data_IF_272423774369
#
_entry.id   IF_272423774369
#
_cell.length_a   1.000
_cell.length_b   1.000
_cell.length_c   1.000
_cell.angle_alpha   90.00
_cell.angle_beta   90.00
_cell.angle_gamma   90.00
#
_symmetry.space_group_name_H-M   'P 1'
#
loop_
_entity.id
_entity.type
_entity.pdbx_description
1 polymer ?
#
# COMPACT_ATOMS: atom_id res chain seq x y z
N UNK A 1 18.37 11.01 -60.72
CA UNK A 1 18.62 11.36 -59.02
C UNK A 1 17.46 11.69 -58.16
N UNK A 2 16.54 12.38 -58.72
CA UNK A 2 15.51 13.25 -57.58
C UNK A 2 14.27 12.12 -57.33
N UNK A 3 14.25 10.99 -57.56
CA UNK A 3 13.19 10.32 -57.34
C UNK A 3 13.31 9.45 -56.20
N UNK A 4 14.84 8.90 -56.00
CA UNK A 4 14.93 8.35 -54.86
C UNK A 4 15.54 9.03 -53.46
N UNK A 5 15.87 10.69 -54.04
CA UNK A 5 15.70 11.73 -52.78
C UNK A 5 14.01 11.85 -52.28
N UNK A 6 13.29 11.60 -53.17
CA UNK A 6 11.48 11.41 -52.81
C UNK A 6 11.41 10.68 -51.98
N UNK A 7 11.55 9.45 -52.66
CA UNK A 7 11.57 7.71 -51.47
C UNK A 7 12.36 7.99 -50.20
N UNK A 8 13.44 8.33 -50.17
CA UNK A 8 14.54 8.45 -48.51
C UNK A 8 13.55 9.78 -48.03
N UNK A 9 13.21 10.74 -48.57
CA UNK A 9 12.49 11.57 -47.68
C UNK A 9 10.83 10.62 -47.06
N UNK A 10 10.11 10.48 -47.71
CA UNK A 10 8.83 9.68 -47.49
C UNK A 10 9.17 8.60 -46.47
N UNK A 11 10.24 7.77 -46.74
CA UNK A 11 10.78 6.89 -46.05
C UNK A 11 11.18 6.99 -44.98
N UNK A 12 11.46 8.33 -44.15
CA UNK A 12 12.36 9.00 -42.99
C UNK A 12 11.10 10.02 -42.60
N UNK A 13 10.40 10.16 -43.41
CA UNK A 13 8.96 11.06 -42.60
C UNK A 13 7.91 9.63 -42.20
N UNK A 14 7.50 8.67 -42.60
CA UNK A 14 7.45 7.23 -42.12
C UNK A 14 7.70 6.74 -41.56
N UNK A 15 8.98 6.90 -41.10
CA UNK A 15 10.28 6.19 -39.96
C UNK A 15 9.69 7.01 -38.84
N UNK A 16 9.64 8.34 -38.90
CA UNK A 16 9.49 9.69 -38.12
C UNK A 16 8.11 9.18 -37.25
N UNK A 17 6.95 9.53 -38.46
CA UNK A 17 5.68 8.84 -37.81
C UNK A 17 5.57 7.80 -37.32
N UNK A 18 6.13 6.69 -37.44
CA UNK A 18 6.22 5.87 -36.72
C UNK A 18 7.10 5.57 -35.34
N UNK A 19 7.86 6.61 -35.18
CA UNK A 19 8.41 6.62 -33.85
C UNK A 19 7.66 7.78 -32.97
N UNK A 20 6.69 8.60 -33.13
CA UNK A 20 6.30 9.45 -32.78
C UNK A 20 4.44 8.86 -32.09
N UNK A 21 4.24 7.47 -33.01
CA UNK A 21 3.28 7.22 -32.74
C UNK A 21 3.49 6.40 -31.40
N UNK A 22 2.41 7.09 -30.00
CA UNK A 22 2.01 6.49 -28.75
C UNK A 22 1.41 5.32 -29.41
N UNK A 23 2.88 4.42 -28.60
CA UNK A 23 2.34 2.97 -28.44
C UNK A 23 1.18 3.34 -27.44
N UNK A 24 -0.31 2.98 -27.74
CA UNK A 24 -1.19 2.70 -27.13
C UNK A 24 -1.43 1.83 -25.35
N UNK A 25 -0.40 0.66 -26.26
CA UNK A 25 -0.41 -0.47 -25.12
C UNK A 25 0.13 -0.41 -24.04
N UNK A 26 1.51 0.33 -24.60
CA UNK A 26 2.23 0.81 -23.43
C UNK A 26 1.91 2.05 -22.22
N UNK A 27 0.67 2.78 -22.76
CA UNK A 27 0.16 3.86 -22.20
C UNK A 27 -0.47 3.19 -21.54
N UNK A 28 -1.11 2.44 -21.66
CA UNK A 28 -2.35 1.67 -20.93
C UNK A 28 -1.51 0.65 -19.75
N UNK A 29 -0.59 0.34 -20.25
CA UNK A 29 -0.05 -0.40 -18.57
C UNK A 29 0.37 0.34 -18.26
N UNK A 30 1.37 1.70 -18.89
CA UNK A 30 1.93 2.83 -17.60
C UNK A 30 0.94 2.95 -16.67
N UNK A 31 -0.63 3.50 -17.07
CA UNK A 31 -1.06 3.97 -16.39
C UNK A 31 -2.01 2.49 -15.33
N UNK A 32 -1.92 1.44 -15.67
CA UNK A 32 -2.39 0.25 -14.80
C UNK A 32 -1.20 0.19 -13.93
N UNK A 33 -0.10 0.56 -13.98
CA UNK A 33 1.23 0.54 -12.88
C UNK A 33 0.73 1.39 -12.06
N UNK A 34 0.86 3.17 -12.71
CA UNK A 34 0.67 3.73 -12.14
C UNK A 34 -0.49 3.90 -10.81
N UNK A 35 -1.74 3.29 -10.91
CA UNK A 35 -2.62 3.04 -10.75
C UNK A 35 -2.90 1.96 -9.31
N UNK A 36 -1.78 1.02 -9.66
CA UNK A 36 -1.48 -0.10 -9.15
C UNK A 36 -0.49 0.28 -7.91
N UNK A 37 0.27 1.29 -7.95
CA UNK A 37 1.13 1.82 -6.86
C UNK A 37 -0.10 2.58 -6.01
N UNK A 38 -0.74 3.53 -6.98
CA UNK A 38 -1.87 4.25 -5.55
C UNK A 38 -2.41 2.81 -4.77
N UNK A 39 -2.76 1.93 -5.45
CA UNK A 39 -3.60 1.10 -4.41
C UNK A 39 -2.73 0.13 -3.62
N UNK A 40 -1.31 0.24 -3.98
CA UNK A 40 -0.23 -0.30 -2.88
C UNK A 40 -0.12 0.16 -1.93
N UNK A 41 0.04 1.84 -1.58
CA UNK A 41 0.41 3.22 -0.96
C UNK A 41 -1.04 3.02 -0.42
N UNK A 42 -1.78 2.73 -0.50
CA UNK A 42 -3.28 3.15 0.46
C UNK A 42 -3.74 1.81 1.56
N UNK A 43 -2.53 0.52 1.04
CA UNK A 43 -2.68 -0.31 1.39
C UNK A 43 -1.64 -0.67 3.05
N UNK A 44 -0.67 0.33 2.66
CA UNK A 44 0.70 0.31 3.46
C UNK A 44 0.28 1.43 4.23
N UNK A 45 -0.33 2.73 4.09
CA UNK A 45 -1.36 3.53 4.97
C UNK A 45 -2.28 2.80 6.09
N UNK A 46 -3.35 1.66 5.28
CA UNK A 46 -4.05 1.54 6.31
C UNK A 46 -3.59 0.57 7.09
N UNK A 47 -2.23 -0.02 6.71
CA UNK A 47 -1.88 -1.00 7.74
C UNK A 47 -1.25 -0.16 8.80
N UNK A 48 -0.27 1.16 8.43
CA UNK A 48 -0.49 1.85 9.36
C UNK A 48 -1.48 1.90 10.57
N UNK A 49 -2.31 2.27 10.04
CA UNK A 49 -3.18 2.88 11.00
C UNK A 49 -3.79 1.38 12.16
N UNK A 50 -3.08 1.69 12.87
CA UNK A 50 -3.68 0.49 14.29
C UNK A 50 -5.13 0.58 14.67
N UNK A 51 -5.75 -0.81 14.75
CA UNK A 51 -7.23 -0.52 14.50
C UNK A 51 -6.89 -0.96 16.05
N UNK A 52 -6.57 -0.99 16.98
CA UNK A 52 -6.15 -1.67 18.21
C UNK A 52 -6.64 -3.51 18.04
N UNK A 53 -5.79 -4.08 17.03
CA UNK A 53 -5.63 -5.55 16.82
C UNK A 53 -3.97 -5.55 17.46
N UNK A 54 -4.10 -6.63 17.70
CA UNK A 54 -2.42 -7.84 17.88
C UNK A 54 -1.94 -7.29 16.72
N UNK A 55 -0.57 -6.90 16.35
CA UNK A 55 0.05 -7.13 15.35
C UNK A 55 1.71 -6.96 15.98
N UNK A 56 2.11 -8.51 15.18
CA UNK A 56 3.82 -8.70 15.61
C UNK A 56 4.36 -7.88 15.38
N UNK A 57 4.58 -6.71 14.14
CA UNK A 57 5.14 -5.93 13.89
C UNK A 57 5.20 -4.77 14.98
N UNK A 58 4.18 -4.79 16.16
CA UNK A 58 4.76 -3.39 16.89
C UNK A 58 5.82 -3.98 17.72
N UNK A 59 6.23 -5.14 18.06
CA UNK A 59 7.40 -5.59 19.14
C UNK A 59 9.06 -5.32 17.71
N UNK A 60 8.62 -5.26 16.47
CA UNK A 60 9.97 -5.52 15.81
C UNK A 60 10.91 -3.92 16.07
N UNK A 61 10.57 -2.91 17.22
CA UNK A 61 11.38 -2.15 17.55
C UNK A 61 11.89 -2.05 18.97
N UNK A 62 11.59 -3.52 19.60
CA UNK A 62 12.03 -3.59 20.85
C UNK A 62 13.50 -4.40 20.88
N UNK A 63 14.30 -4.14 21.42
CA UNK A 63 15.72 -4.60 21.37
C UNK A 63 15.99 -5.01 23.12
N UNK A 64 16.45 -6.30 23.54
CA UNK A 64 16.04 -7.09 24.45
C UNK A 64 18.04 -7.22 24.63
N UNK A 65 18.41 -7.00 26.00
CA UNK A 65 19.54 -6.94 26.16
C UNK A 65 19.66 -8.68 26.68
N UNK A 66 20.51 -9.59 25.95
CA UNK A 66 20.54 -10.53 25.71
C UNK A 66 21.97 -10.71 26.18
N UNK A 67 22.75 -11.15 27.59
CA UNK A 67 24.04 -11.78 27.43
C UNK A 67 24.99 -10.56 27.22
N UNK A 68 24.20 -9.42 27.67
CA UNK A 68 25.52 -7.99 27.15
C UNK A 68 25.67 -7.32 25.80
N UNK A 69 24.31 -8.13 25.01
CA UNK A 69 24.53 -7.43 23.47
C UNK A 69 22.97 -6.93 23.20
N UNK A 70 22.61 -6.25 23.10
CA UNK A 70 21.60 -5.86 22.21
C UNK A 70 20.82 -6.75 21.52
N UNK A 71 20.07 -7.52 21.30
CA UNK A 71 19.44 -8.31 20.31
C UNK A 71 17.47 -7.97 19.78
N UNK A 72 17.40 -8.20 18.53
CA UNK A 72 15.91 -8.13 18.35
C UNK A 72 14.94 -9.07 19.17
N UNK A 73 13.65 -8.55 19.29
CA UNK A 73 13.30 -9.58 20.53
C UNK A 73 12.91 -10.94 19.75
N UNK A 74 13.05 -11.34 18.59
CA UNK A 74 12.61 -12.50 17.84
C UNK A 74 13.32 -13.41 17.84
N UNK A 75 14.52 -12.84 18.53
CA UNK A 75 15.91 -13.90 18.42
C UNK A 75 15.86 -14.56 19.84
N UNK A 76 14.98 -13.81 21.14
CA UNK A 76 15.19 -14.73 22.50
C UNK A 76 14.14 -15.00 22.83
N UNK A 77 13.21 -14.57 21.80
CA UNK A 77 11.68 -14.79 22.14
C UNK A 77 10.48 -15.66 21.18
N UNK A 78 9.91 -16.49 20.96
CA UNK A 78 8.79 -17.08 20.51
C UNK A 78 7.68 -16.24 20.26
N UNK A 79 6.76 -14.95 19.52
CA UNK A 79 5.97 -14.24 19.33
C UNK A 79 5.30 -15.26 18.91
N UNK A 80 3.57 -14.87 19.25
CA UNK A 80 2.40 -15.65 18.81
C UNK A 80 1.18 -14.83 19.20
N UNK A 81 0.14 -14.40 18.25
CA UNK A 81 -1.00 -13.60 18.41
C UNK A 81 -2.41 -14.27 19.14
N UNK A 82 -2.33 -15.03 20.07
CA UNK A 82 -3.26 -16.21 20.69
C UNK A 82 -5.05 -15.66 20.84
N UNK A 83 -4.87 -14.43 20.40
CA UNK A 83 -6.51 -13.42 20.42
C UNK A 83 -6.18 -12.43 19.45
N UNK A 84 -7.12 -11.71 19.20
CA UNK A 84 -7.19 -10.21 18.24
C UNK A 84 -6.13 -9.24 18.92
N UNK A 85 -6.36 -9.47 20.29
CA UNK A 85 -6.06 -7.99 21.44
C UNK A 85 -4.76 -8.73 22.13
N UNK A 86 -4.45 -9.63 22.21
CA UNK A 86 -3.22 -9.99 23.20
C UNK A 86 -1.89 -11.39 22.51
N UNK A 87 -0.82 -10.46 22.51
CA UNK A 87 0.33 -10.93 21.81
C UNK A 87 1.03 -11.43 22.85
N UNK A 88 1.34 -13.02 22.97
CA UNK A 88 1.99 -13.69 24.02
C UNK A 88 3.43 -13.79 23.43
N UNK A 89 4.55 -13.66 24.41
CA UNK A 89 5.72 -13.93 23.78
C UNK A 89 5.91 -14.94 24.85
N UNK A 90 6.86 -15.94 24.33
CA UNK A 90 7.42 -16.89 25.13
C UNK A 90 8.83 -16.84 24.93
N UNK A 91 9.81 -16.56 25.65
CA UNK A 91 11.01 -16.51 25.94
C UNK A 91 11.85 -18.30 25.74
N UNK A 92 12.79 -18.42 25.27
CA UNK A 92 13.83 -19.40 24.51
C UNK A 92 14.19 -19.84 26.34
N UNK A 93 14.49 -18.51 26.83
CA UNK A 93 15.39 -18.88 28.75
C UNK A 93 14.00 -18.00 29.60
N UNK A 94 13.56 -18.65 30.25
CA UNK A 94 13.35 -18.33 31.55
C UNK A 94 13.83 -17.15 32.07
N UNK A 95 15.08 -16.79 32.10
CA UNK A 95 15.68 -16.04 33.02
C UNK A 95 15.79 -14.50 32.30
N UNK A 96 15.28 -14.51 30.93
CA UNK A 96 15.68 -13.23 30.19
C UNK A 96 14.46 -12.68 30.41
N UNK A 97 13.31 -13.42 31.08
CA UNK A 97 12.03 -12.53 31.26
C UNK A 97 11.79 -11.06 31.41
N UNK A 98 12.72 -10.78 32.67
CA UNK A 98 12.91 -9.71 33.62
C UNK A 98 13.54 -8.76 32.07
N UNK A 99 14.32 -8.81 31.64
CA UNK A 99 15.02 -8.28 30.45
C UNK A 99 13.87 -7.97 29.83
N UNK A 100 13.31 -8.94 28.83
CA UNK A 100 12.47 -8.63 27.82
C UNK A 100 11.17 -7.45 28.61
N UNK A 101 10.82 -8.13 29.36
CA UNK A 101 9.91 -6.86 30.37
C UNK A 101 10.38 -5.44 30.48
N UNK A 102 11.57 -5.66 30.78
CA UNK A 102 12.16 -4.05 30.94
C UNK A 102 12.14 -3.52 29.77
N UNK A 103 12.78 -4.26 28.62
CA UNK A 103 12.78 -3.64 27.26
C UNK A 103 11.88 -3.51 26.34
N UNK A 104 10.52 -3.87 26.71
CA UNK A 104 8.98 -3.75 26.56
C UNK A 104 8.64 -2.35 26.98
N UNK A 105 9.15 -2.24 28.19
CA UNK A 105 8.51 -0.67 29.06
C UNK A 105 9.16 0.63 28.86
N UNK A 106 10.67 -0.07 28.16
CA UNK A 106 11.72 1.01 28.00
C UNK A 106 11.38 1.43 26.48
N UNK A 107 10.65 0.71 25.70
CA UNK A 107 9.94 0.93 23.96
C UNK A 107 8.84 1.70 24.14
N UNK A 108 9.14 2.05 23.25
CA UNK A 108 7.63 3.19 22.38
C UNK A 108 6.42 2.48 22.07
N UNK A 109 6.00 1.25 22.59
CA UNK A 109 5.11 0.54 22.31
C UNK A 109 3.72 0.81 23.35
N UNK A 110 4.28 1.43 25.20
CA UNK A 110 2.80 1.84 25.70
C UNK A 110 2.13 1.08 25.92
N UNK A 111 2.84 -0.42 26.06
CA UNK A 111 1.63 -1.47 26.72
C UNK A 111 2.25 -2.08 27.74
N UNK A 112 1.74 -1.86 28.79
CA UNK A 112 2.18 -2.54 30.10
C UNK A 112 2.68 -4.03 30.11
N UNK A 113 3.08 -4.87 30.16
CA UNK A 113 3.50 -6.11 29.86
C UNK A 113 2.97 -7.15 31.00
N UNK A 114 1.77 -8.32 30.99
CA UNK A 114 1.88 -9.23 32.14
C UNK A 114 2.34 -10.34 32.30
N UNK A 115 3.43 -10.76 33.14
CA UNK A 115 3.71 -12.28 32.77
C UNK A 115 3.02 -13.07 34.15
N UNK A 116 3.22 -14.28 33.53
CA UNK A 116 2.93 -15.46 34.35
C UNK A 116 3.94 -16.12 34.91
N UNK A 117 5.34 -16.09 34.57
CA UNK A 117 6.75 -16.89 34.65
C UNK A 117 6.81 -17.73 33.92
N UNK A 118 6.03 -17.93 32.22
CA UNK A 118 6.61 -18.80 31.49
C UNK A 118 6.51 -17.39 30.04
N UNK A 119 5.20 -17.05 30.23
CA UNK A 119 5.11 -16.42 28.84
C UNK A 119 4.63 -14.82 29.61
N UNK A 120 4.79 -14.04 28.75
CA UNK A 120 4.70 -12.83 28.97
C UNK A 120 3.36 -12.08 28.15
N UNK A 121 2.57 -11.60 28.52
CA UNK A 121 1.21 -11.45 27.67
C UNK A 121 1.22 -9.57 27.47
N UNK A 122 0.61 -9.17 26.38
CA UNK A 122 0.64 -7.55 26.28
C UNK A 122 -0.95 -7.41 25.86
N UNK A 123 -1.63 -7.25 26.71
CA UNK A 123 -2.86 -6.75 26.37
C UNK A 123 -3.10 -5.01 25.72
N UNK A 124 -3.73 -5.24 24.56
CA UNK A 124 -3.99 -4.63 23.45
C UNK A 124 -5.04 -3.68 24.06
N UNK A 125 -5.21 -2.29 24.54
CA UNK A 125 -6.42 -1.85 25.37
C UNK A 125 -7.62 -1.43 24.05
N UNK A 126 -8.75 -1.63 24.39
CA UNK A 126 -9.91 -1.47 23.44
C UNK A 126 -10.07 0.44 22.95
N UNK A 127 -10.20 0.51 21.54
CA UNK A 127 -10.06 1.52 21.39
C UNK A 127 -11.76 2.46 22.01
N UNK A 128 -11.59 3.66 22.70
CA UNK A 128 -13.48 4.20 22.82
C UNK A 128 -14.22 4.37 21.43
N UNK A 129 -15.39 4.25 21.33
CA UNK A 129 -15.76 4.63 20.32
C UNK A 129 -16.23 5.77 19.64
N UNK A 130 -15.28 7.22 19.86
CA UNK A 130 -14.77 8.05 19.70
C UNK A 130 -13.47 8.03 18.67
N UNK A 131 -12.43 7.31 19.49
CA UNK A 131 -11.31 6.82 19.10
C UNK A 131 -11.36 6.13 17.36
N UNK A 132 -12.37 5.40 17.51
CA UNK A 132 -13.22 4.46 16.50
C UNK A 132 -13.34 5.10 15.40
N UNK A 133 -14.36 6.28 15.15
CA UNK A 133 -14.76 6.86 14.21
C UNK A 133 -13.74 7.79 14.25
N UNK A 134 -12.21 8.37 14.72
CA UNK A 134 -11.31 9.13 14.22
C UNK A 134 -10.93 8.47 13.19
N UNK A 135 -10.59 7.08 13.51
CA UNK A 135 -9.52 6.35 12.77
C UNK A 135 -10.26 6.07 11.51
N UNK A 136 -11.81 6.04 11.38
CA UNK A 136 -12.44 6.00 10.46
C UNK A 136 -12.56 6.57 9.40
N UNK A 137 -12.53 7.71 9.96
CA UNK A 137 -12.55 9.20 9.51
C UNK A 137 -11.26 9.40 8.68
N UNK A 138 -9.86 9.03 9.52
CA UNK A 138 -8.42 9.27 8.73
C UNK A 138 -8.56 8.45 7.83
N UNK A 139 -8.98 7.04 7.79
CA UNK A 139 -9.12 6.01 6.44
C UNK A 139 -9.80 6.58 5.31
N UNK A 140 -11.03 7.16 5.78
CA UNK A 140 -11.60 7.54 4.42
C UNK A 140 -10.71 8.81 3.95
N UNK A 141 -9.67 9.46 4.80
CA UNK A 141 -9.70 10.64 4.26
C UNK A 141 -8.09 10.26 3.13
N UNK A 142 -8.06 9.11 3.89
CA UNK A 142 -6.32 8.85 3.08
C UNK A 142 -7.17 7.74 1.32
N UNK A 143 -8.53 7.34 1.39
CA UNK A 143 -9.05 7.04 0.43
C UNK A 143 -9.45 7.82 -0.53
N UNK A 144 -9.87 8.99 -0.26
CA UNK A 144 -10.09 9.62 -1.08
C UNK A 144 -9.11 10.72 -1.87
N UNK A 145 -8.05 10.85 -1.16
CA UNK A 145 -6.72 11.10 -1.82
C UNK A 145 -6.13 10.51 -2.72
N UNK A 146 -6.36 8.89 -2.13
CA UNK A 146 -5.45 7.95 -3.54
C UNK A 146 -7.05 7.88 -4.48
N UNK A 147 -8.40 7.89 -4.40
CA UNK A 147 -9.17 8.01 -5.58
C UNK A 147 -9.20 9.10 -6.44
N UNK A 148 -8.39 10.23 -5.81
CA UNK A 148 -8.19 11.51 -6.84
C UNK A 148 -7.14 11.44 -7.40
N UNK A 149 -5.36 10.63 -6.68
CA UNK A 149 -4.86 10.02 -7.86
C UNK A 149 -5.37 9.60 -9.11
N UNK A 150 -6.13 8.70 -8.42
CA UNK A 150 -6.21 7.79 -9.47
C UNK A 150 -7.23 8.37 -11.08
N UNK A 151 -8.34 8.93 -10.40
CA UNK A 151 -8.52 9.88 -11.40
C UNK A 151 -8.03 10.77 -12.23
N UNK A 152 -6.45 11.86 -11.67
CA UNK A 152 -5.91 12.18 -11.97
C UNK A 152 -4.92 11.18 -13.18
N UNK A 153 -4.28 9.94 -12.61
CA UNK A 153 -3.83 9.15 -13.19
C UNK A 153 -4.98 9.21 -14.60
N UNK A 154 -5.94 8.74 -14.76
CA UNK A 154 -6.94 8.65 -15.94
C UNK A 154 -7.31 9.60 -16.82
N UNK A 155 -7.21 11.10 -16.24
CA UNK A 155 -7.21 12.22 -16.79
C UNK A 155 -5.88 12.60 -17.96
N UNK A 156 -5.16 12.40 -16.96
CA UNK A 156 -3.42 12.56 -18.00
C UNK A 156 -3.03 11.33 -18.74
N UNK A 157 -3.69 10.34 -18.81
CA UNK A 157 -3.73 9.37 -20.07
C UNK A 157 -4.13 9.78 -21.24
N UNK A 158 -6.00 9.98 -20.65
CA UNK A 158 -6.94 10.43 -21.68
C UNK A 158 -6.28 12.00 -22.80
N UNK A 159 -5.77 13.13 -22.00
CA UNK A 159 -5.26 14.07 -22.10
C UNK A 159 -4.37 13.40 -23.19
N UNK A 160 -3.30 12.30 -22.79
CA UNK A 160 -2.43 11.90 -23.93
C UNK A 160 -3.18 11.16 -25.51
N UNK A 161 -3.73 10.59 -25.03
CA UNK A 161 -4.52 9.57 -26.19
C UNK A 161 -5.19 10.92 -27.21
N UNK A 162 -5.77 12.08 -26.45
CA UNK A 162 -6.33 12.89 -27.36
C UNK A 162 -5.48 13.35 -28.14
N UNK A 163 -3.82 13.73 -27.34
CA UNK A 163 -2.81 14.40 -28.69
C UNK A 163 -2.19 13.60 -29.54
N UNK A 164 -2.29 11.96 -28.70
CA UNK A 164 -2.06 11.28 -30.04
C UNK A 164 -2.87 10.96 -31.70
N UNK A 165 -4.09 11.36 -31.49
CA UNK A 165 -5.28 11.78 -32.57
C UNK A 165 -4.41 13.10 -33.43
N UNK A 166 -3.69 13.92 -32.99
CA UNK A 166 -2.88 14.75 -33.41
C UNK A 166 -1.97 14.26 -34.60
N UNK A 167 -1.45 13.37 -34.12
CA UNK A 167 0.15 12.72 -34.23
C UNK A 167 -0.29 11.33 -34.85
N UNK A 168 -1.64 11.43 -35.89
CA UNK A 168 -1.93 10.21 -36.45
C UNK A 168 -2.48 8.90 -36.01
N UNK A 169 -3.28 8.88 -34.62
CA UNK A 169 -4.01 8.09 -34.57
C UNK A 169 -5.31 7.74 -34.46
N UNK A 170 -5.56 6.68 -35.15
CA UNK A 170 -6.87 6.61 -35.48
C UNK A 170 -8.10 7.22 -34.64
N UNK A 171 -9.84 7.83 -34.70
CA UNK A 171 -10.00 7.83 -33.82
C UNK A 171 -11.00 6.61 -33.47
N UNK A 172 -10.83 5.73 -33.82
CA UNK A 172 -11.78 4.57 -33.24
C UNK A 172 -10.62 3.50 -31.99
N UNK A 173 -9.01 3.73 -32.66
CA UNK A 173 -8.33 3.05 -31.49
C UNK A 173 -8.32 3.96 -30.31
N UNK A 174 -8.52 5.36 -30.80
CA UNK A 174 -8.53 6.25 -29.15
C UNK A 174 -10.00 5.73 -28.72
N UNK A 175 -10.73 5.63 -29.05
CA UNK A 175 -12.36 5.04 -28.16
C UNK A 175 -11.91 3.56 -27.47
N UNK A 176 -11.27 2.92 -28.55
CA UNK A 176 -10.93 1.70 -27.60
C UNK A 176 -10.31 1.74 -26.45
N UNK A 177 -9.07 2.41 -27.00
CA UNK A 177 -8.09 2.79 -25.81
C UNK A 177 -8.59 3.89 -24.47
N UNK A 178 -9.66 4.53 -24.37
CA UNK A 178 -10.45 5.00 -23.62
C UNK A 178 -11.37 4.41 -22.73
N UNK A 179 -12.27 3.46 -23.16
CA UNK A 179 -12.85 2.31 -23.13
C UNK A 179 -12.46 1.36 -22.20
N UNK A 180 -10.61 0.63 -22.60
CA UNK A 180 -9.89 0.09 -21.73
C UNK A 180 -9.55 0.75 -20.45
N UNK A 181 -9.21 1.99 -20.52
CA UNK A 181 -9.01 2.96 -19.95
C UNK A 181 -9.78 3.22 -18.50
N UNK A 182 -11.14 3.40 -19.24
CA UNK A 182 -12.41 3.45 -18.10
C UNK A 182 -12.35 2.14 -17.21
N UNK A 183 -12.12 1.07 -17.98
CA UNK A 183 -11.97 -0.43 -17.12
C UNK A 183 -11.54 -0.55 -16.24
N UNK A 184 -9.63 0.05 -16.91
CA UNK A 184 -8.75 -0.21 -15.64
C UNK A 184 -8.90 0.76 -14.86
N UNK A 185 -9.35 1.99 -14.72
CA UNK A 185 -9.91 2.78 -13.86
C UNK A 185 -11.21 2.24 -12.66
N UNK A 186 -12.01 1.86 -13.17
CA UNK A 186 -13.30 1.40 -12.74
C UNK A 186 -12.79 -0.06 -11.51
N UNK A 187 -12.07 -0.86 -12.05
CA UNK A 187 -11.38 -1.83 -11.32
C UNK A 187 -10.54 -1.65 -9.84
N UNK A 188 -9.56 -0.13 -10.40
CA UNK A 188 -9.17 0.39 -9.23
C UNK A 188 -9.61 1.17 -8.16
N UNK A 189 -10.70 1.58 -8.60
CA UNK A 189 -11.60 2.49 -7.50
C UNK A 189 -12.41 1.38 -6.89
N UNK A 190 -13.20 0.02 -7.52
CA UNK A 190 -13.63 -0.82 -6.51
C UNK A 190 -12.51 -1.24 -6.02
N UNK A 191 -11.31 -1.29 -6.36
CA UNK A 191 -10.21 -2.27 -5.29
C UNK A 191 -10.04 -1.32 -4.43
N UNK A 192 -9.59 -0.02 -3.99
CA UNK A 192 -9.92 0.88 -3.17
C UNK A 192 -11.03 1.42 -1.95
N UNK A 193 -12.19 1.15 -2.75
CA UNK A 193 -13.52 0.49 -2.14
C UNK A 193 -13.57 -0.51 -1.58
N UNK A 194 -12.90 -1.54 -1.83
CA UNK A 194 -12.85 -2.58 -1.15
C UNK A 194 -12.06 -2.82 0.18
N UNK A 195 -10.74 -2.00 0.27
CA UNK A 195 -9.48 -1.90 1.05
C UNK A 195 -10.24 -1.14 2.00
N UNK A 196 -10.81 -0.18 1.92
CA UNK A 196 -11.38 0.93 3.00
C UNK A 196 -12.65 0.71 3.37
N UNK A 197 -13.06 -0.33 3.05
CA UNK A 197 -14.70 -1.00 3.68
C UNK A 197 -14.09 -2.09 4.39
N UNK A 198 -13.40 -3.04 3.88
CA UNK A 198 -12.48 -4.27 4.96
C UNK A 198 -11.74 -3.78 5.90
N UNK A 199 -11.14 -2.44 6.27
CA UNK A 199 -10.00 -1.79 7.19
C UNK A 199 -11.55 -0.74 8.50
N UNK A 200 -12.59 -0.46 7.62
CA UNK A 200 -13.26 0.31 8.22
C UNK A 200 -14.28 -0.97 9.50
N UNK A 201 -14.08 -2.32 8.92
CA UNK A 201 -14.98 -3.06 9.40
C UNK A 201 -14.58 -3.96 10.38
N UNK A 202 -13.04 -3.54 9.96
CA UNK A 202 -12.65 -4.36 10.72
C UNK A 202 -12.04 -3.23 12.09
N UNK A 203 -11.84 -1.32 12.25
CA UNK A 203 -11.77 -0.38 12.75
C UNK A 203 -13.36 -0.74 13.87
N UNK A 204 -14.04 -1.13 13.45
CA UNK A 204 -15.60 -1.11 14.00
C UNK A 204 -15.76 -2.56 14.46
N UNK A 205 -15.47 -3.50 14.50
CA UNK A 205 -15.75 -4.89 15.16
C UNK A 205 -14.68 -5.44 16.36
N UNK A 206 -13.16 -4.10 16.47
CA UNK A 206 -12.37 -4.29 17.43
C UNK A 206 -13.10 -3.83 18.67
#
# INVERSE_FOLDING_TARGET
MTIYIIFAQIFIEKQKTIKNMIDVKQTLKDSEEKMEMAALYLEEELNRIRAGRANVAILDCVRVESYGSKVPLNQVASVSVPDARTIAIKPWDKKQIREIEKAIMDSEVGITPENNGEIIRLGIPQPTEERRKELAKQCNKIGEKVKVQVRNVRADIKDKLKKAIKDGLSEDNEKDAENDLQKIHDKYIKRVDDLLAAKNKEIMTV
#
